data_IF_906835939579
#
_entry.id   IF_906835939579
#
_cell.length_a   1.000
_cell.length_b   1.000
_cell.length_c   1.000
_cell.angle_alpha   90.00
_cell.angle_beta   90.00
_cell.angle_gamma   90.00
#
_symmetry.space_group_name_H-M   'P 1'
#
loop_
_entity.id
_entity.type
_entity.pdbx_description
1 polymer ?
#
# COMPACT_ATOMS: atom_id res chain seq x y z
N UNK A 1 -2.71 10.06 -3.23
CA UNK A 1 -1.43 9.87 -3.94
C UNK A 1 -0.76 10.55 -2.21
N UNK A 2 -0.78 11.76 -2.15
CA UNK A 2 0.04 12.64 -0.39
C UNK A 2 0.01 11.79 -0.27
N UNK A 3 -0.96 11.26 0.69
CA UNK A 3 -0.77 10.40 1.98
C UNK A 3 -0.02 9.76 2.05
N UNK A 4 0.30 8.94 0.88
CA UNK A 4 1.18 8.19 1.00
C UNK A 4 2.90 8.29 1.22
N UNK A 5 2.91 9.81 0.82
CA UNK A 5 4.26 10.59 -0.16
C UNK A 5 4.07 11.01 1.41
N UNK A 6 3.82 11.84 2.18
CA UNK A 6 3.50 12.60 3.72
C UNK A 6 3.90 11.52 5.05
N UNK A 7 3.24 10.18 4.84
CA UNK A 7 3.27 9.39 5.74
C UNK A 7 4.81 8.78 5.45
N UNK A 8 5.42 8.53 4.13
CA UNK A 8 6.54 7.70 4.11
C UNK A 8 7.49 9.00 4.54
N UNK A 9 7.37 10.21 4.38
CA UNK A 9 8.62 10.88 4.53
C UNK A 9 8.39 11.61 6.32
N UNK A 10 7.39 10.57 6.82
CA UNK A 10 7.64 10.79 8.60
C UNK A 10 8.43 9.65 8.94
N UNK A 11 8.50 8.56 8.14
CA UNK A 11 9.53 6.77 8.80
C UNK A 11 10.72 7.54 8.91
N UNK A 12 11.43 7.24 9.62
CA UNK A 12 12.72 7.25 10.10
C UNK A 12 13.82 6.81 8.88
N UNK A 13 15.19 7.70 8.89
CA UNK A 13 16.10 7.34 7.31
C UNK A 13 15.59 7.47 5.74
N UNK A 14 13.57 7.92 5.79
CA UNK A 14 13.22 8.48 4.42
C UNK A 14 14.16 9.92 4.51
N UNK A 15 14.58 10.01 3.09
CA UNK A 15 15.31 11.81 2.58
C UNK A 15 13.88 11.98 2.24
N UNK A 16 14.04 14.09 2.90
CA UNK A 16 13.08 14.73 2.52
C UNK A 16 13.56 15.49 0.68
N UNK A 17 14.62 15.20 0.61
CA UNK A 17 15.54 15.10 -0.64
C UNK A 17 16.77 14.50 -1.35
N UNK A 18 16.24 13.46 -2.22
CA UNK A 18 14.86 13.40 -3.17
C UNK A 18 13.61 13.08 -2.10
N UNK A 19 12.85 13.69 -2.66
CA UNK A 19 11.66 13.69 -1.57
C UNK A 19 10.71 11.95 -1.90
N UNK A 20 9.97 11.34 -1.21
CA UNK A 20 9.23 10.52 -1.43
C UNK A 20 8.00 10.42 -2.85
N UNK A 21 7.80 9.90 -3.93
CA UNK A 21 7.05 9.93 -4.94
C UNK A 21 6.02 8.71 -4.69
N UNK A 22 4.65 8.98 -5.14
CA UNK A 22 3.57 8.04 -5.24
C UNK A 22 3.65 7.91 -6.86
N UNK A 23 3.54 6.71 -7.56
CA UNK A 23 3.05 6.77 -8.91
C UNK A 23 1.87 5.66 -9.30
N UNK A 24 0.80 6.34 -10.01
CA UNK A 24 -0.12 5.33 -10.49
C UNK A 24 0.47 4.49 -11.55
N UNK A 25 0.89 3.48 -11.33
CA UNK A 25 1.35 2.24 -12.00
C UNK A 25 0.28 1.50 -12.79
N UNK A 26 -0.91 1.51 -12.77
CA UNK A 26 -1.97 1.27 -13.83
C UNK A 26 -3.20 0.83 -13.20
N UNK A 27 -4.25 -0.17 -13.56
CA UNK A 27 -5.16 -0.69 -12.81
C UNK A 27 -5.41 -1.97 -13.33
N UNK A 28 -5.33 -2.82 -12.03
CA UNK A 28 -5.26 -4.05 -12.15
C UNK A 28 -6.96 -4.73 -12.15
N UNK A 29 -7.00 -5.91 -12.19
CA UNK A 29 -8.63 -6.89 -12.62
C UNK A 29 -9.70 -6.33 -11.38
N UNK A 30 -8.72 -5.79 -10.09
CA UNK A 30 -10.17 -5.29 -8.93
C UNK A 30 -9.49 -4.41 -8.11
N UNK A 31 -8.51 -3.53 -8.73
CA UNK A 31 -7.31 -2.72 -7.89
C UNK A 31 -6.83 -1.59 -8.67
N UNK A 32 -6.36 -0.38 -8.21
CA UNK A 32 -5.44 0.48 -8.26
C UNK A 32 -4.41 0.57 -7.63
N UNK A 33 -3.47 0.19 -8.95
CA UNK A 33 -1.70 -0.27 -8.59
C UNK A 33 -1.20 0.89 -8.08
N UNK A 34 -0.93 1.34 -7.53
CA UNK A 34 0.13 2.47 -6.67
C UNK A 34 1.53 2.04 -5.94
N UNK A 35 2.33 2.69 -6.49
CA UNK A 35 4.09 2.27 -6.51
C UNK A 35 4.65 3.87 -5.59
N UNK A 36 5.28 3.49 -4.17
CA UNK A 36 5.84 4.60 -3.54
C UNK A 36 6.92 3.99 -4.36
N UNK A 37 8.32 5.36 -4.15
CA UNK A 37 9.52 5.35 -4.33
C UNK A 37 9.84 6.07 -3.35
N UNK A 38 11.01 5.86 -2.77
CA UNK A 38 11.66 6.42 -1.39
C UNK A 38 13.02 6.70 -1.22
N UNK A 39 14.16 7.31 -1.15
CA UNK A 39 15.08 7.87 -0.70
C UNK A 39 15.86 7.47 0.25
N UNK A 40 16.75 6.16 1.40
CA UNK A 40 17.58 6.08 2.82
C UNK A 40 19.17 6.69 2.29
N UNK A 41 19.26 6.79 3.16
CA UNK A 41 21.32 7.69 3.37
C UNK A 41 21.90 6.08 3.49
N UNK A 42 21.49 5.02 4.49
CA UNK A 42 22.42 4.21 5.25
C UNK A 42 21.89 2.77 4.36
N UNK A 43 21.67 2.32 3.53
CA UNK A 43 21.35 1.04 3.06
C UNK A 43 21.76 0.28 3.48
N UNK A 44 23.16 0.64 4.08
CA UNK A 44 24.21 -0.59 4.72
C UNK A 44 23.50 -1.24 6.07
N UNK A 45 22.51 -0.09 7.06
CA UNK A 45 21.56 -0.46 8.15
C UNK A 45 20.18 -1.99 7.44
N UNK A 46 20.78 -2.25 6.34
CA UNK A 46 18.91 -2.89 6.19
C UNK A 46 18.41 -2.08 5.67
N UNK A 47 17.93 -2.85 4.46
CA UNK A 47 16.34 -1.91 4.03
C UNK A 47 14.93 -2.29 4.27
N UNK A 48 15.06 -4.03 5.02
CA UNK A 48 13.74 -4.45 5.48
C UNK A 48 12.70 -3.66 6.55
N UNK A 49 13.79 -3.40 7.30
CA UNK A 49 13.34 -2.81 8.27
C UNK A 49 12.33 -1.00 7.99
N UNK A 50 13.06 -0.44 6.97
CA UNK A 50 12.67 0.79 6.83
C UNK A 50 11.46 0.60 5.75
N UNK A 51 11.27 -0.41 4.97
CA UNK A 51 10.46 -0.72 3.89
C UNK A 51 8.98 -1.36 4.73
N UNK A 52 9.79 -2.00 5.74
CA UNK A 52 8.28 -2.81 6.60
C UNK A 52 7.49 -1.58 7.55
N UNK A 53 8.57 -0.58 7.88
CA UNK A 53 7.80 0.78 8.69
C UNK A 53 6.84 1.49 7.60
N UNK A 54 7.13 1.79 6.27
CA UNK A 54 6.48 2.61 5.46
C UNK A 54 5.09 2.00 5.22
N UNK A 55 5.33 0.42 4.82
CA UNK A 55 4.24 -0.65 4.47
C UNK A 55 2.89 -0.35 5.92
N UNK A 56 3.23 -0.33 7.08
CA UNK A 56 2.83 -0.56 8.12
C UNK A 56 2.23 1.14 8.74
N UNK A 57 2.81 1.64 8.38
CA UNK A 57 2.72 3.77 8.55
C UNK A 57 1.46 3.68 7.45
N UNK A 58 1.55 3.69 5.97
CA UNK A 58 0.45 3.60 4.76
C UNK A 58 -0.68 2.72 5.41
N UNK A 59 -0.61 1.73 5.77
CA UNK A 59 -1.75 0.69 5.93
C UNK A 59 -2.30 1.48 7.49
N UNK A 60 -1.91 1.93 8.71
CA UNK A 60 -2.87 2.57 9.45
C UNK A 60 -3.20 3.60 8.75
N UNK A 61 -2.28 4.66 8.16
CA UNK A 61 -3.16 5.81 7.58
C UNK A 61 -4.52 5.57 6.67
N UNK A 62 -4.23 4.59 5.75
CA UNK A 62 -5.12 3.96 5.23
C UNK A 62 -6.36 3.58 5.67
N UNK A 63 -6.36 3.02 7.01
CA UNK A 63 -7.63 2.79 7.59
C UNK A 63 -8.18 3.93 8.60
N UNK A 64 -7.38 4.92 8.73
CA UNK A 64 -7.71 5.69 9.52
C UNK A 64 -8.45 6.99 8.49
N UNK A 65 -8.00 6.87 7.38
CA UNK A 65 -8.89 7.40 6.35
C UNK A 65 -9.94 6.65 5.41
N UNK A 66 -10.40 5.54 5.68
CA UNK A 66 -11.67 4.49 5.48
C UNK A 66 -10.96 4.14 3.64
N UNK A 67 -9.71 4.14 3.33
CA UNK A 67 -8.96 3.37 1.99
C UNK A 67 -8.91 2.00 2.74
N UNK A 68 -9.85 1.21 1.56
CA UNK A 68 -10.09 -0.02 1.89
C UNK A 68 -8.91 -0.61 1.02
N UNK A 69 -7.84 -1.73 1.23
CA UNK A 69 -7.47 -2.42 0.14
C UNK A 69 -8.27 -3.83 -0.03
N UNK A 70 -8.57 -3.65 -1.45
CA UNK A 70 -9.38 -4.80 -1.83
C UNK A 70 -8.13 -5.54 -2.09
N UNK A 71 -9.17 -7.27 -1.30
CA UNK A 71 -8.82 -8.45 -1.62
C UNK A 71 -9.57 -8.73 -2.51
N UNK A 72 -8.91 -9.49 -3.41
CA UNK A 72 -9.64 -10.56 -4.78
C UNK A 72 -11.10 -10.71 -4.67
N UNK A 73 -12.30 -10.08 -5.04
CA UNK A 73 -13.59 -9.77 -4.70
C UNK A 73 -13.45 -11.50 -6.07
N UNK A 74 -14.32 -12.10 -5.51
CA UNK A 74 -15.44 -13.22 -6.70
C UNK A 74 -17.02 -13.04 -6.83
N UNK A 75 -17.28 -12.58 -7.73
CA UNK A 75 -18.74 -12.92 -8.07
C UNK A 75 -18.87 -14.48 -7.73
N UNK A 76 -20.03 -15.09 -7.46
CA UNK A 76 -20.10 -16.89 -7.42
C UNK A 76 -21.97 -16.31 -7.58
N UNK A 77 -21.71 -16.86 -9.14
CA UNK A 77 -22.95 -17.23 -9.78
C UNK A 77 -23.21 -18.85 -9.36
N UNK A 78 -24.33 -18.87 -8.54
CA UNK A 78 -25.21 -19.95 -7.89
C UNK A 78 -26.02 -20.26 -9.00
N UNK A 79 -26.13 -21.64 -9.82
CA UNK A 79 -27.40 -21.83 -10.50
C UNK A 79 -28.15 -22.24 -9.81
N UNK A 80 -27.89 -23.34 -8.99
CA UNK A 80 -28.92 -24.07 -7.84
C UNK A 80 -28.71 -24.14 -6.43
N UNK A 81 -29.46 -23.72 -5.06
CA UNK A 81 -28.62 -24.05 -4.10
C UNK A 81 -29.23 -26.04 -3.83
N UNK A 82 -27.90 -26.24 -2.97
CA UNK A 82 -28.26 -27.41 -2.74
C UNK A 82 -29.29 -27.79 -1.95
N UNK A 83 -30.45 -28.93 -2.10
CA UNK A 83 -31.46 -29.11 -1.44
C UNK A 83 -31.21 -29.26 0.34
N UNK A 84 -31.20 -28.05 0.86
CA UNK A 84 -31.43 -28.80 2.30
C UNK A 84 -32.06 -30.05 2.94
N UNK A 85 -31.03 -31.69 3.31
CA UNK A 85 -31.78 -32.18 3.61
C UNK A 85 -31.99 -32.25 5.38
#
# INVERSE_FOLDING_TARGET
MRLMEEVALGVPRVQARPAPETCLKGFGSNSVDLGLRAWIIDPEQGLVNVKSAILVTIWEAFHEHGIEILFSQHDLHIKEFPLKA
#
